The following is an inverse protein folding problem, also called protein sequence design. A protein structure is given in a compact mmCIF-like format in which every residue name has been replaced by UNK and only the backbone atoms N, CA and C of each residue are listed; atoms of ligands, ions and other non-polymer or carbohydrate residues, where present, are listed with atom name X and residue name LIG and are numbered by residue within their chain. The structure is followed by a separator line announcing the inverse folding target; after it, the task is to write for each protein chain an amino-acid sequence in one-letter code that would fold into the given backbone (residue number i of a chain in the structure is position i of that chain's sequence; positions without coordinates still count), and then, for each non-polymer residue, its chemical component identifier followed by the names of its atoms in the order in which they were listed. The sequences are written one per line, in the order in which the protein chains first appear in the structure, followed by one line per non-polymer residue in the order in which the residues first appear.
data_IF_501637631726
#
_entry.id   IF_501637631726
#
_cell.length_a   1.000
_cell.length_b   1.000
_cell.length_c   1.000
_cell.angle_alpha   90.00
_cell.angle_beta   90.00
_cell.angle_gamma   90.00
#
_symmetry.space_group_name_H-M   'P 1'
#
loop_
_entity.id
_entity.type
_entity.pdbx_description
1 polymer ?
#
# COMPACT_ATOMS: atom_id res chain seq x y z
N UNK A 1 -7.74 53.64 20.20
CA UNK A 1 -7.65 52.37 20.10
C UNK A 1 -7.92 51.85 18.67
N UNK A 2 -7.35 52.10 18.22
CA UNK A 2 -7.83 51.43 16.51
C UNK A 2 -7.34 49.78 16.62
N UNK A 3 -8.63 49.05 16.15
CA UNK A 3 -8.65 47.96 16.29
C UNK A 3 -7.99 47.21 14.80
N UNK A 4 -7.43 46.83 14.69
CA UNK A 4 -6.57 46.44 13.28
C UNK A 4 -7.29 44.82 13.05
N UNK A 5 -8.12 45.03 12.29
CA UNK A 5 -8.74 43.33 11.91
C UNK A 5 -7.78 42.76 10.83
N UNK A 6 -6.94 41.58 11.05
CA UNK A 6 -5.77 41.18 9.89
C UNK A 6 -7.01 40.22 9.74
N UNK A 7 -7.44 40.22 8.32
CA UNK A 7 -8.31 39.55 7.65
C UNK A 7 -6.57 38.41 6.82
N UNK A 8 -7.01 37.24 7.42
CA UNK A 8 -5.96 36.65 6.46
C UNK A 8 -6.70 35.82 5.37
N UNK A 9 -6.21 37.04 4.55
CA UNK A 9 -6.27 36.83 2.59
C UNK A 9 -5.12 35.57 2.67
N UNK A 10 -5.16 34.03 2.29
CA UNK A 10 -4.34 33.39 1.66
C UNK A 10 -4.43 33.77 0.25
N UNK A 11 -2.53 34.50 0.33
CA UNK A 11 -1.92 34.95 -0.96
C UNK A 11 -1.06 33.73 -1.63
N UNK A 12 -1.13 33.72 -2.73
CA UNK A 12 -0.84 32.30 -3.37
C UNK A 12 0.69 32.83 -3.41
N UNK A 13 1.73 32.33 -3.32
CA UNK A 13 3.19 33.49 -3.88
C UNK A 13 3.52 31.96 -4.75
N UNK A 14 3.56 33.08 -6.46
CA UNK A 14 4.30 32.46 -7.56
C UNK A 14 5.42 32.07 -7.59
N UNK A 15 6.67 31.48 -8.00
CA UNK A 15 8.35 31.45 -7.57
C UNK A 15 8.33 32.20 -9.26
N UNK A 16 9.46 33.15 -9.42
CA UNK A 16 10.05 33.38 -11.13
C UNK A 16 11.11 32.46 -10.72
N UNK A 17 11.73 32.07 -11.56
CA UNK A 17 12.90 30.85 -12.42
C UNK A 17 14.30 31.82 -12.68
N UNK A 18 14.93 31.59 -12.45
CA UNK A 18 16.53 31.81 -13.00
C UNK A 18 16.36 32.62 -14.59
N UNK A 19 15.92 31.85 -15.36
CA UNK A 19 15.48 32.68 -17.07
C UNK A 19 14.39 33.91 -16.90
N UNK A 20 13.65 33.87 -15.67
CA UNK A 20 12.81 35.14 -15.54
C UNK A 20 11.48 34.37 -16.22
N UNK A 21 10.89 33.21 -16.21
CA UNK A 21 9.99 32.44 -16.06
C UNK A 21 9.07 32.38 -15.04
N UNK A 22 8.03 32.73 -15.37
CA UNK A 22 7.07 31.86 -13.97
C UNK A 22 7.08 30.64 -13.56
N UNK A 23 7.23 29.68 -12.81
CA UNK A 23 6.77 28.50 -12.53
C UNK A 23 5.27 28.23 -12.80
N UNK A 24 4.52 27.38 -13.58
CA UNK A 24 3.95 27.11 -14.04
C UNK A 24 3.11 26.20 -12.28
N UNK A 25 2.44 27.15 -11.90
CA UNK A 25 1.29 26.35 -10.93
C UNK A 25 0.07 25.71 -11.07
N UNK A 26 0.33 24.31 -11.04
CA UNK A 26 -0.84 23.20 -10.67
C UNK A 26 -1.50 23.45 -9.88
N UNK A 27 -3.17 23.20 -9.73
CA UNK A 27 -3.77 23.07 -8.95
C UNK A 27 -4.26 21.51 -8.53
N UNK A 28 -3.24 20.58 -7.87
CA UNK A 28 -3.89 19.38 -7.41
C UNK A 28 -5.33 19.13 -6.83
N UNK A 29 -6.55 18.48 -7.57
CA UNK A 29 -7.59 18.57 -6.03
C UNK A 29 -7.20 17.76 -4.72
N UNK A 30 -7.46 18.59 -4.28
CA UNK A 30 -7.73 17.74 -2.75
C UNK A 30 -8.41 16.40 -2.94
N UNK A 31 -7.91 15.56 -2.66
CA UNK A 31 -8.07 14.59 -1.92
C UNK A 31 -7.74 13.85 -0.86
N UNK A 32 -9.10 13.18 -0.08
CA UNK A 32 -8.76 12.24 1.19
C UNK A 32 -8.34 10.91 1.14
N UNK A 33 -7.71 10.03 1.72
CA UNK A 33 -7.62 8.78 1.81
C UNK A 33 -8.80 7.92 1.62
N UNK A 34 -8.57 6.44 0.78
CA UNK A 34 -9.61 5.72 1.15
C UNK A 34 -10.15 5.57 2.43
N UNK A 35 -11.39 5.57 2.82
CA UNK A 35 -11.86 5.24 4.14
C UNK A 35 -11.08 3.99 4.73
N UNK A 36 -11.06 3.79 6.24
CA UNK A 36 -10.55 2.78 7.22
C UNK A 36 -10.50 1.53 6.25
N UNK A 37 -9.49 0.43 5.92
CA UNK A 37 -10.39 -0.77 5.84
C UNK A 37 -11.34 -1.83 5.84
N UNK A 38 -11.82 -1.44 7.64
CA UNK A 38 -12.86 -2.05 7.68
C UNK A 38 -14.26 -1.65 7.34
N UNK A 39 -14.07 -0.64 6.22
CA UNK A 39 -15.73 0.12 5.47
C UNK A 39 -15.36 -0.20 4.08
N UNK A 40 -14.25 -1.17 3.88
CA UNK A 40 -14.21 -1.86 2.30
C UNK A 40 -15.48 -2.42 1.78
N UNK A 41 -15.64 -1.54 0.66
CA UNK A 41 -17.09 -2.45 0.23
C UNK A 41 -18.27 -1.68 1.01
N UNK A 42 -18.53 -1.34 2.23
CA UNK A 42 -19.21 -0.67 2.85
C UNK A 42 -19.52 0.63 2.86
N UNK A 43 -19.28 1.14 1.67
CA UNK A 43 -19.61 2.80 1.81
C UNK A 43 -20.00 3.12 0.01
N UNK A 44 -20.62 4.25 0.00
CA UNK A 44 -21.33 4.92 -0.89
C UNK A 44 -21.21 6.71 -1.21
N UNK A 45 -20.09 6.80 -2.01
CA UNK A 45 -19.67 8.32 -2.09
C UNK A 45 -20.08 8.99 -3.03
N UNK A 46 -20.61 10.31 -2.82
CA UNK A 46 -21.19 11.05 -3.92
C UNK A 46 -19.47 11.57 -5.29
N UNK A 47 -18.90 11.74 -4.71
CA UNK A 47 -17.40 11.80 -5.76
C UNK A 47 -16.65 11.60 -5.66
N UNK A 48 -15.93 9.75 -5.38
CA UNK A 48 -15.21 9.51 -4.58
C UNK A 48 -14.46 10.14 -3.59
N UNK A 49 -13.03 10.16 -3.37
CA UNK A 49 -12.63 10.77 -2.41
C UNK A 49 -12.23 12.19 -2.67
N UNK A 50 -12.88 12.94 -3.64
CA UNK A 50 -12.50 14.39 -3.80
C UNK A 50 -13.19 14.99 -2.97
N UNK A 51 -12.50 16.09 -2.90
CA UNK A 51 -13.00 17.74 -1.84
C UNK A 51 -14.32 17.56 -1.71
N UNK A 52 -14.85 17.75 -0.68
CA UNK A 52 -16.46 17.94 -0.19
C UNK A 52 -17.20 16.30 -0.99
N UNK A 53 -16.90 15.67 -1.28
CA UNK A 53 -17.00 14.24 -1.20
C UNK A 53 -17.80 13.85 0.14
N UNK A 54 -18.99 13.49 -0.15
CA UNK A 54 -19.75 12.63 1.25
C UNK A 54 -19.84 11.14 0.79
N UNK A 55 -19.62 10.56 1.87
CA UNK A 55 -19.54 8.78 1.94
C UNK A 55 -20.79 8.74 2.80
N UNK A 56 -21.11 8.00 2.57
CA UNK A 56 -22.64 7.39 3.28
C UNK A 56 -21.67 5.67 3.98
N UNK A 57 -21.60 5.71 5.54
CA UNK A 57 -20.61 3.98 5.49
C UNK A 57 -22.52 3.26 5.35
N UNK A 58 -22.49 2.17 4.90
CA UNK A 58 -23.85 1.11 5.32
C UNK A 58 -23.06 0.72 6.52
N UNK A 59 -23.67 1.21 7.51
CA UNK A 59 -23.67 0.43 9.09
C UNK A 59 -24.46 -0.77 8.81
N UNK A 60 -24.89 -1.76 8.77
CA UNK A 60 -25.78 -2.68 9.15
C UNK A 60 -26.12 -2.05 10.83
N UNK A 61 -26.97 -2.12 10.81
CA UNK A 61 -27.70 -2.07 12.37
C UNK A 61 -27.34 -3.63 13.08
N UNK A 62 -26.37 -3.53 13.77
CA UNK A 62 -26.49 -4.89 14.55
C UNK A 62 -27.59 -5.06 15.83
N UNK A 63 -27.97 -4.71 15.49
CA UNK A 63 -29.23 -4.23 16.09
C UNK A 63 -30.72 -5.15 15.64
N UNK A 64 -30.60 -5.75 14.29
CA UNK A 64 -31.46 -6.04 13.63
C UNK A 64 -31.77 -7.87 13.54
N UNK A 65 -30.71 -8.36 14.35
CA UNK A 65 -30.30 -9.62 14.32
C UNK A 65 -30.88 -9.81 15.96
N UNK A 66 -32.24 -10.28 16.51
CA UNK A 66 -32.98 -10.66 17.33
C UNK A 66 -32.53 -11.80 17.87
N UNK A 67 -31.09 -11.95 18.18
CA UNK A 67 -30.61 -13.15 18.82
C UNK A 67 -29.50 -12.41 20.02
N UNK A 68 -29.23 -11.38 20.36
CA UNK A 68 -28.07 -11.01 21.09
C UNK A 68 -28.99 -10.27 22.40
N UNK A 69 -30.14 -10.19 22.83
CA UNK A 69 -30.97 -9.40 23.66
C UNK A 69 -30.93 -10.47 24.62
N UNK A 70 -30.27 -11.69 25.41
CA UNK A 70 -30.21 -12.36 26.16
C UNK A 70 -29.06 -12.55 27.30
N UNK A 71 -27.85 -11.89 27.32
CA UNK A 71 -27.16 -11.73 27.92
C UNK A 71 -26.59 -10.07 28.18
N UNK A 72 -27.16 -9.02 28.60
CA UNK A 72 -27.31 -7.92 29.89
C UNK A 72 -25.86 -7.19 29.59
N UNK A 73 -25.48 -7.07 28.30
CA UNK A 73 -24.33 -6.14 27.91
C UNK A 73 -24.68 -5.12 27.22
N UNK A 74 -24.57 -3.66 28.54
CA UNK A 74 -25.04 -2.50 28.07
C UNK A 74 -24.16 -1.85 26.57
N UNK A 75 -25.32 -1.65 25.47
CA UNK A 75 -25.10 -1.36 24.21
C UNK A 75 -24.67 0.45 24.68
N UNK A 76 -23.29 0.77 24.70
CA UNK A 76 -22.84 1.85 24.54
C UNK A 76 -23.46 2.19 23.10
N UNK A 77 -24.27 2.85 22.86
CA UNK A 77 -24.38 3.75 21.86
C UNK A 77 -23.75 5.17 21.58
N UNK A 78 -22.63 5.29 21.45
CA UNK A 78 -22.28 6.19 21.05
C UNK A 78 -22.68 6.69 19.09
N UNK A 79 -23.31 7.71 19.55
CA UNK A 79 -23.84 8.41 18.25
C UNK A 79 -23.15 9.36 17.04
N UNK A 80 -22.19 8.32 16.57
CA UNK A 80 -21.53 8.54 15.45
C UNK A 80 -22.42 9.02 13.94
N UNK A 81 -22.20 10.00 13.46
CA UNK A 81 -22.61 9.90 11.95
C UNK A 81 -22.33 8.94 11.09
N UNK A 82 -23.46 8.16 10.68
CA UNK A 82 -22.63 7.63 9.37
C UNK A 82 -22.22 8.34 7.94
N UNK A 83 -21.97 9.10 8.07
CA UNK A 83 -21.71 10.18 7.56
C UNK A 83 -20.66 10.80 7.37
N UNK A 84 -19.24 10.50 6.96
CA UNK A 84 -18.43 11.36 6.64
C UNK A 84 -17.95 12.15 5.68
N UNK A 85 -17.36 13.30 5.63
CA UNK A 85 -17.03 14.39 4.24
C UNK A 85 -15.27 14.45 4.25
N UNK A 86 -15.39 14.82 3.09
CA UNK A 86 -14.13 15.14 2.49
C UNK A 86 -13.05 16.50 2.82
N UNK A 87 -12.65 17.11 3.63
CA UNK A 87 -12.44 18.45 4.08
C UNK A 87 -11.20 18.90 3.34
N UNK A 88 -11.02 19.99 3.20
CA UNK A 88 -9.93 21.07 2.56
C UNK A 88 -8.29 20.01 3.47
N UNK A 89 -7.92 19.71 4.26
CA UNK A 89 -6.94 19.39 5.11
C UNK A 89 -6.91 17.65 3.88
N UNK A 90 -7.77 17.09 3.71
CA UNK A 90 -7.18 15.60 2.72
C UNK A 90 -7.89 14.87 4.33
N UNK A 91 -8.79 14.97 5.09
CA UNK A 91 -9.04 14.31 6.01
C UNK A 91 -10.33 14.11 6.19
N UNK A 92 -10.97 13.22 6.68
CA UNK A 92 -12.51 12.78 6.79
C UNK A 92 -13.05 13.43 7.76
N UNK A 93 -14.44 13.74 8.00
CA UNK A 93 -15.28 14.17 9.48
C UNK A 93 -15.55 13.07 9.80
N UNK A 94 -14.94 12.92 11.11
CA UNK A 94 -15.76 11.91 12.22
C UNK A 94 -15.35 10.90 12.08
N UNK A 95 -14.31 10.09 11.66
CA UNK A 95 -14.05 8.97 11.89
C UNK A 95 -13.43 8.25 12.82
N UNK A 96 -14.64 8.28 14.03
CA UNK A 96 -14.36 7.68 15.27
C UNK A 96 -15.50 6.43 16.01
N UNK A 97 -15.95 5.83 15.00
CA UNK A 97 -16.98 5.03 15.34
C UNK A 97 -16.34 3.43 16.07
N UNK A 98 -16.67 3.14 17.16
CA UNK A 98 -16.22 1.94 17.26
C UNK A 98 -17.57 0.56 17.21
N UNK A 99 -16.81 -0.56 16.14
CA UNK A 99 -18.05 -1.38 15.52
C UNK A 99 -17.37 -2.62 15.96
N UNK A 100 -18.51 -3.33 16.46
CA UNK A 100 -18.24 -4.78 17.29
C UNK A 100 -19.55 -5.36 16.29
N UNK A 101 -18.72 -6.38 15.59
CA UNK A 101 -19.50 -7.63 14.97
C UNK A 101 -18.36 -8.36 14.78
N UNK A 102 -19.57 -9.91 14.89
CA UNK A 102 -18.48 -11.38 14.74
C UNK A 102 -18.62 -11.03 13.58
N UNK A 103 -17.31 -11.49 12.58
CA UNK A 103 -16.80 -12.39 11.52
C UNK A 103 -17.01 -13.97 11.20
N UNK A 104 -17.30 -15.09 10.53
CA UNK A 104 -17.38 -16.22 10.00
C UNK A 104 -15.75 -16.55 10.15
N UNK A 105 -15.21 -17.46 11.15
CA UNK A 105 -13.74 -17.98 11.29
C UNK A 105 -13.50 -17.73 10.27
N UNK A 106 -12.27 -17.41 9.93
CA UNK A 106 -11.39 -17.41 8.42
C UNK A 106 -10.83 -18.88 8.48
N UNK A 107 -11.35 -19.88 7.09
CA UNK A 107 -10.86 -20.84 7.27
C UNK A 107 -9.60 -20.85 6.22
N UNK A 108 -8.29 -21.31 7.18
CA UNK A 108 -6.86 -21.11 6.38
C UNK A 108 -6.73 -21.45 4.95
N UNK A 109 -6.40 -20.81 4.40
CA UNK A 109 -6.12 -21.53 2.84
C UNK A 109 -5.07 -22.29 2.96
N UNK A 110 -4.52 -23.29 2.22
CA UNK A 110 -3.49 -24.16 2.06
C UNK A 110 -2.28 -23.60 2.36
N UNK A 111 -1.82 -22.37 1.50
CA UNK A 111 -0.90 -21.57 1.61
C UNK A 111 -0.38 -21.15 2.79
N UNK A 112 -1.53 -20.24 3.60
CA UNK A 112 -1.42 -18.93 4.57
C UNK A 112 -1.95 -19.78 5.57
N UNK A 113 -1.12 -18.81 6.73
CA UNK A 113 -1.37 -19.06 8.14
C UNK A 113 -1.60 -17.79 8.52
N UNK A 114 -2.79 -17.91 9.86
CA UNK A 114 -3.13 -16.53 10.88
C UNK A 114 -2.27 -16.92 11.84
N UNK A 115 -1.40 -15.89 12.15
CA UNK A 115 -0.51 -16.14 13.72
C UNK A 115 -1.12 -15.74 15.00
N UNK A 116 -2.38 -15.06 14.52
CA UNK A 116 -3.56 -14.74 15.45
C UNK A 116 -5.16 -14.81 14.84
N UNK A 117 -5.81 -15.46 15.71
CA UNK A 117 -7.30 -15.63 15.16
C UNK A 117 -8.40 -14.52 15.95
N UNK A 118 -8.63 -13.69 15.08
CA UNK A 118 -9.82 -12.63 15.39
C UNK A 118 -10.79 -12.75 15.00
N UNK A 119 -11.79 -12.79 15.68
CA UNK A 119 -13.18 -12.65 15.14
C UNK A 119 -13.78 -11.92 15.23
N UNK A 120 -13.63 -10.92 15.38
CA UNK A 120 -14.39 -9.53 15.71
C UNK A 120 -14.19 -8.40 14.26
N UNK A 121 -15.17 -7.57 13.84
CA UNK A 121 -15.05 -6.87 12.57
C UNK A 121 -13.67 -6.09 12.94
N UNK A 122 -12.91 -5.06 12.40
CA UNK A 122 -12.30 -4.22 12.45
C UNK A 122 -11.48 -4.63 13.27
N UNK A 123 -10.94 -5.70 13.68
CA UNK A 123 -9.46 -6.40 14.19
C UNK A 123 -8.39 -6.82 12.54
N UNK A 124 -7.73 -6.28 12.98
CA UNK A 124 -6.37 -7.07 11.82
C UNK A 124 -6.05 -8.52 12.60
N UNK A 125 -5.69 -9.52 11.19
CA UNK A 125 -5.23 -10.30 11.34
C UNK A 125 -4.22 -10.46 10.98
N UNK A 126 -2.58 -10.90 11.57
CA UNK A 126 -1.39 -10.93 10.97
C UNK A 126 -1.28 -12.28 10.25
N UNK A 127 -0.87 -12.34 8.73
CA UNK A 127 -0.67 -13.03 7.86
C UNK A 127 0.69 -13.31 7.62
N UNK A 128 0.79 -14.81 7.75
CA UNK A 128 2.25 -15.11 7.32
C UNK A 128 1.84 -16.35 6.32
N UNK A 129 2.93 -16.33 5.11
CA UNK A 129 3.22 -17.94 4.78
C UNK A 129 3.46 -19.02 5.88
N UNK A 130 3.27 -20.96 4.83
CA UNK A 130 3.51 -21.61 6.00
C UNK A 130 5.45 -21.91 5.34
N UNK A 131 5.65 -21.00 4.71
CA UNK A 131 7.18 -21.23 4.42
C UNK A 131 7.69 -20.25 5.17
N UNK A 132 8.72 -20.10 6.29
CA UNK A 132 9.12 -19.07 6.88
C UNK A 132 9.87 -18.37 6.12
N UNK A 133 10.18 -18.37 4.69
CA UNK A 133 11.58 -17.30 3.90
C UNK A 133 10.34 -16.23 2.82
N UNK A 134 8.65 -16.88 3.10
CA UNK A 134 8.01 -16.12 2.21
C UNK A 134 7.17 -15.22 2.33
N UNK A 135 6.59 -14.09 1.54
CA UNK A 135 6.20 -12.81 2.04
C UNK A 135 4.93 -13.20 0.87
N UNK A 136 3.64 -12.89 2.15
CA UNK A 136 2.85 -12.58 1.60
C UNK A 136 2.42 -11.33 0.63
N UNK A 137 1.60 -11.64 -0.71
CA UNK A 137 1.48 -10.18 -1.57
C UNK A 137 0.36 -10.73 -1.95
N UNK A 138 -0.73 -9.77 -3.01
CA UNK A 138 -1.57 -9.63 -3.88
C UNK A 138 -1.43 -9.81 -5.21
N UNK A 139 -1.50 -10.64 -5.93
CA UNK A 139 -1.88 -11.09 -7.20
C UNK A 139 -2.91 -11.05 -8.04
N UNK A 140 -3.32 -10.27 -8.91
CA UNK A 140 -4.89 -9.90 -9.90
C UNK A 140 -4.68 -11.46 -10.22
N UNK A 141 -6.30 -12.27 -10.36
CA UNK A 141 -6.51 -13.39 -11.23
C UNK A 141 -5.84 -14.07 -12.33
N UNK A 142 -5.02 -13.02 -13.11
CA UNK A 142 -4.01 -13.33 -14.33
C UNK A 142 -2.96 -13.49 -14.07
N UNK A 143 -2.27 -13.83 -12.88
CA UNK A 143 -0.86 -13.48 -12.39
C UNK A 143 -0.58 -14.64 -11.96
N UNK A 144 0.11 -15.15 -11.95
CA UNK A 144 0.83 -16.51 -11.33
C UNK A 144 2.01 -16.22 -10.32
N UNK A 145 2.17 -16.73 -9.39
CA UNK A 145 3.26 -16.84 -8.60
C UNK A 145 4.65 -17.43 -9.62
N UNK A 146 4.71 -18.49 -10.52
CA UNK A 146 6.05 -18.23 -11.62
C UNK A 146 6.42 -16.96 -12.34
N UNK A 147 5.49 -16.67 -12.78
CA UNK A 147 5.57 -15.82 -13.79
C UNK A 147 6.15 -13.92 -12.78
N UNK A 148 5.60 -13.36 -11.67
CA UNK A 148 6.63 -13.39 -10.90
C UNK A 148 7.52 -13.20 -10.32
N UNK A 149 7.87 -14.15 -10.24
CA UNK A 149 9.24 -14.90 -9.85
C UNK A 149 10.24 -15.01 -11.06
N UNK A 150 9.70 -15.04 -12.27
CA UNK A 150 10.69 -14.86 -13.89
C UNK A 150 10.46 -13.79 -14.47
N UNK A 151 9.25 -12.74 -13.95
CA UNK A 151 9.44 -11.41 -14.44
C UNK A 151 9.98 -10.58 -13.54
N UNK A 152 11.11 -10.45 -13.10
CA UNK A 152 12.00 -9.64 -12.59
C UNK A 152 11.99 -7.73 -12.52
N UNK A 153 11.01 -7.28 -13.06
CA UNK A 153 10.12 -5.82 -12.98
C UNK A 153 8.99 -5.56 -12.44
N UNK A 154 8.58 -7.04 -12.29
CA UNK A 154 7.22 -6.96 -11.02
C UNK A 154 7.47 -6.84 -9.46
N UNK A 155 6.68 -5.80 -9.45
CA UNK A 155 6.79 -5.71 -7.77
C UNK A 155 5.28 -5.31 -7.16
N UNK A 156 4.83 -6.83 -7.16
CA UNK A 156 3.40 -6.95 -6.14
C UNK A 156 3.82 -6.52 -4.76
N UNK A 157 2.45 -5.72 -4.33
CA UNK A 157 2.35 -5.45 -2.95
C UNK A 157 2.26 -5.86 -2.05
N UNK A 158 3.01 -5.82 -0.60
CA UNK A 158 3.22 -6.86 -0.18
C UNK A 158 1.61 -6.47 1.16
N UNK A 159 1.22 -7.85 1.90
CA UNK A 159 0.36 -7.52 2.70
C UNK A 159 0.98 -8.08 3.71
N UNK A 160 0.92 -7.38 5.34
CA UNK A 160 0.95 -8.06 6.42
C UNK A 160 -0.78 -8.26 7.34
N UNK A 161 -1.36 -7.81 7.03
CA UNK A 161 -2.40 -8.38 7.70
C UNK A 161 -4.00 -8.29 7.08
N UNK A 162 -4.82 -8.70 7.19
CA UNK A 162 -6.36 -8.87 6.87
C UNK A 162 -7.22 -8.37 8.14
N UNK A 163 -8.41 -7.76 7.03
CA UNK A 163 -9.61 -7.35 8.04
C UNK A 163 -10.59 -7.98 7.92
N UNK A 164 -11.48 -8.13 8.71
CA UNK A 164 -12.95 -8.16 8.81
C UNK A 164 -13.48 -6.90 8.62
N UNK A 165 -14.13 -6.89 7.31
CA UNK A 165 -15.06 -5.83 7.16
C UNK A 165 -16.36 -5.53 7.86
N UNK A 166 -16.95 -4.33 7.88
CA UNK A 166 -18.35 -4.49 7.94
C UNK A 166 -19.29 -4.78 7.38
N UNK A 167 -19.12 -5.56 6.10
CA UNK A 167 -19.57 -6.31 5.13
C UNK A 167 -19.19 -7.86 5.51
N UNK A 168 -18.77 -8.07 6.49
CA UNK A 168 -18.82 -9.65 7.04
C UNK A 168 -17.82 -10.47 6.05
N UNK A 169 -16.90 -9.34 5.01
CA UNK A 169 -16.22 -10.56 4.19
C UNK A 169 -14.61 -9.73 4.66
N UNK A 170 -13.63 -10.91 4.32
CA UNK A 170 -12.07 -10.40 4.62
C UNK A 170 -11.86 -9.26 3.60
N UNK A 171 -10.92 -8.48 3.98
CA UNK A 171 -10.37 -7.73 2.68
C UNK A 171 -8.64 -7.47 2.99
N UNK A 172 -7.64 -7.69 2.21
CA UNK A 172 -7.89 -7.98 0.99
C UNK A 172 -8.72 -9.28 0.86
N UNK A 173 -9.52 -9.47 -0.06
CA UNK A 173 -10.13 -11.18 -0.76
C UNK A 173 -9.26 -11.67 -0.69
N UNK A 174 -9.19 -12.87 0.03
CA UNK A 174 -8.33 -14.29 0.27
C UNK A 174 -7.62 -14.87 -1.02
N UNK A 175 -8.65 -15.02 -1.92
CA UNK A 175 -8.45 -15.74 -3.49
C UNK A 175 -6.81 -14.36 -3.90
N UNK A 176 -6.72 -13.35 -3.89
CA UNK A 176 -5.87 -12.78 -4.02
C UNK A 176 -4.32 -13.26 -3.53
N UNK A 177 -4.15 -13.30 -2.25
CA UNK A 177 -3.73 -13.58 -1.72
C UNK A 177 -2.89 -14.53 -2.03
N UNK A 178 -1.27 -14.43 -2.28
CA UNK A 178 -0.05 -15.66 -2.58
C UNK A 178 0.85 -15.22 -1.47
N UNK A 179 1.94 -16.82 -1.70
CA UNK A 179 3.13 -16.66 -1.10
C UNK A 179 4.14 -16.71 -2.12
N UNK A 180 4.41 -15.54 -2.30
CA UNK A 180 6.29 -15.69 -3.09
C UNK A 180 7.10 -16.11 -2.21
N UNK A 181 8.23 -16.12 -2.55
CA UNK A 181 9.59 -15.91 -2.13
C UNK A 181 10.10 -14.62 -1.77
N UNK A 182 10.25 -14.68 -0.26
CA UNK A 182 11.12 -13.11 0.13
C UNK A 182 12.40 -13.13 -0.41
N UNK A 183 12.68 -11.88 -0.25
CA UNK A 183 14.27 -11.23 -0.29
C UNK A 183 14.65 -11.75 0.97
N UNK A 184 15.95 -11.94 0.31
CA UNK A 184 17.23 -12.33 1.20
C UNK A 184 17.80 -11.49 2.22
N UNK A 185 18.65 -11.15 3.37
CA UNK A 185 18.98 -10.23 3.88
C UNK A 185 20.24 -9.41 3.48
N UNK A 186 20.87 -10.47 2.55
CA UNK A 186 21.74 -9.37 2.11
C UNK A 186 21.47 -7.85 1.03
N UNK A 187 20.62 -7.26 0.95
CA UNK A 187 20.13 -6.27 0.06
C UNK A 187 20.85 -5.18 0.17
N UNK A 188 22.21 -4.85 -0.98
CA UNK A 188 22.59 -3.69 -0.63
C UNK A 188 24.05 -3.44 -0.07
N UNK A 189 24.74 -4.83 0.39
CA UNK A 189 25.82 -5.17 0.58
C UNK A 189 27.04 -5.18 -0.06
N UNK A 190 26.86 -4.75 -1.58
CA UNK A 190 27.87 -4.37 -2.43
C UNK A 190 28.29 -5.30 -3.56
N UNK A 191 27.65 -6.94 -2.74
CA UNK A 191 27.58 -8.14 -3.82
C UNK A 191 26.21 -8.36 -4.67
N UNK A 192 26.37 -8.67 -5.55
CA UNK A 192 25.12 -8.81 -6.92
C UNK A 192 24.40 -10.00 -6.29
N UNK A 193 23.47 -10.17 -5.85
CA UNK A 193 22.81 -11.43 -5.25
C UNK A 193 21.75 -11.77 -6.36
N UNK A 194 21.58 -12.85 -6.95
CA UNK A 194 20.60 -13.03 -8.21
C UNK A 194 19.39 -13.32 -7.49
N UNK A 195 18.81 -14.01 -6.62
CA UNK A 195 17.58 -13.75 -5.52
C UNK A 195 16.96 -12.58 -5.80
N UNK A 196 17.85 -11.41 -5.25
CA UNK A 196 17.40 -10.25 -4.67
C UNK A 196 17.04 -8.91 -6.20
N UNK A 197 17.97 -9.83 -7.27
CA UNK A 197 17.83 -8.87 -8.43
C UNK A 197 16.47 -8.94 -9.18
N UNK A 198 15.45 -8.46 -8.63
CA UNK A 198 14.48 -8.29 -9.25
C UNK A 198 14.06 -6.96 -8.28
N UNK A 199 13.05 -6.32 -8.65
CA UNK A 199 12.05 -5.29 -8.35
C UNK A 199 11.35 -5.69 -6.91
N UNK A 200 10.92 -6.26 -6.37
CA UNK A 200 10.41 -6.57 -5.62
C UNK A 200 11.18 -6.65 -4.18
N UNK A 201 12.34 -6.77 -4.38
CA UNK A 201 13.87 -6.79 -3.68
C UNK A 201 14.42 -5.48 -4.07
N UNK A 202 13.61 -4.82 -4.59
CA UNK A 202 14.59 -2.89 -4.71
C UNK A 202 15.66 -3.38 -6.17
N UNK A 203 16.43 -4.62 -6.67
CA UNK A 203 16.87 -4.83 -7.80
C UNK A 203 18.89 -4.97 -6.70
N UNK A 204 18.23 -5.47 -5.72
CA UNK A 204 19.32 -6.27 -4.40
C UNK A 204 19.90 -5.11 -3.70
N UNK A 205 19.32 -3.87 -3.73
CA UNK A 205 19.18 -2.70 -3.23
C UNK A 205 20.49 -1.79 -4.18
N UNK A 206 20.38 -2.35 -6.03
CA UNK A 206 21.09 -1.38 -6.64
C UNK A 206 22.43 -1.98 -6.65
N UNK A 207 22.84 -2.88 -6.27
CA UNK A 207 24.48 -3.59 -6.15
C UNK A 207 24.60 -4.50 -7.85
N UNK A 208 23.57 -4.98 -8.39
CA UNK A 208 23.51 -5.60 -10.08
C UNK A 208 23.91 -4.64 -10.92
N UNK A 209 23.91 -3.55 -11.19
CA UNK A 209 24.55 -2.47 -11.96
C UNK A 209 25.18 -1.58 -11.59
N UNK A 210 26.13 -1.06 -12.08
CA UNK A 210 27.43 -0.27 -11.53
C UNK A 210 27.44 0.74 -11.50
N UNK A 211 26.44 1.59 -12.04
CA UNK A 211 26.08 3.37 -12.34
C UNK A 211 25.28 3.46 -10.52
N UNK A 212 24.75 2.48 -9.80
CA UNK A 212 23.82 2.29 -8.59
C UNK A 212 24.63 1.97 -7.64
N UNK A 213 25.63 0.72 -7.62
CA UNK A 213 26.45 -0.09 -6.85
C UNK A 213 27.38 0.77 -6.44
N UNK A 214 28.16 1.28 -5.14
CA UNK A 214 28.80 2.43 -4.10
C UNK A 214 30.22 1.87 -4.90
N UNK A 215 30.73 0.71 -5.19
CA UNK A 215 31.71 0.68 -5.61
C UNK A 215 32.16 0.77 -6.77
N UNK A 216 31.09 0.72 -7.83
CA UNK A 216 31.32 1.56 -9.15
C UNK A 216 31.67 -0.05 -9.76
N UNK A 217 32.02 -1.41 -9.46
CA UNK A 217 31.84 -2.57 -9.83
C UNK A 217 31.15 -3.97 -9.08
N UNK A 218 30.39 -4.35 -10.14
CA UNK A 218 29.65 -5.51 -9.84
C UNK A 218 30.33 -6.81 -9.43
N UNK A 219 30.21 -7.01 -8.20
CA UNK A 219 30.85 -8.27 -7.46
C UNK A 219 29.57 -9.75 -7.88
N UNK A 220 29.17 -10.36 -8.54
CA UNK A 220 27.86 -11.48 -8.76
C UNK A 220 28.95 -12.41 -7.41
N UNK A 221 27.32 -12.52 -6.92
CA UNK A 221 26.78 -13.72 -5.76
C UNK A 221 25.64 -14.62 -6.52
N UNK A 222 26.08 -15.98 -6.54
CA UNK A 222 27.53 -16.54 -6.23
C UNK A 222 28.39 -16.35 -7.14
N UNK A 223 29.94 -16.09 -7.19
CA UNK A 223 30.84 -15.80 -8.27
C UNK A 223 30.20 -16.67 -9.62
N UNK A 224 29.11 -17.70 -9.51
CA UNK A 224 28.89 -18.36 -10.85
C UNK A 224 27.68 -18.00 -11.38
N UNK A 225 27.60 -16.70 -11.25
CA UNK A 225 26.24 -16.34 -11.44
C UNK A 225 26.64 -15.58 -12.60
N UNK A 226 26.25 -15.63 -13.67
CA UNK A 226 25.94 -14.91 -15.03
C UNK A 226 25.72 -13.62 -14.91
N UNK A 227 26.38 -12.66 -14.99
CA UNK A 227 26.65 -10.91 -15.23
C UNK A 227 26.26 -10.41 -16.29
N UNK A 228 25.67 -11.26 -17.40
CA UNK A 228 24.81 -11.27 -18.53
C UNK A 228 23.22 -11.83 -18.18
N UNK A 229 23.12 -12.45 -17.46
CA UNK A 229 21.37 -13.20 -16.81
C UNK A 229 21.44 -12.93 -15.33
N UNK A 230 21.62 -13.83 -14.83
CA UNK A 230 20.90 -13.61 -13.36
C UNK A 230 21.61 -12.15 -12.61
N UNK A 231 22.82 -12.01 -12.60
CA UNK A 231 23.34 -11.23 -12.52
C UNK A 231 23.42 -9.53 -13.38
N UNK A 232 22.90 -9.31 -14.01
CA UNK A 232 22.82 -8.72 -15.15
C UNK A 232 22.14 -7.19 -14.42
N UNK A 233 22.54 -6.35 -15.05
CA UNK A 233 21.72 -5.02 -14.39
C UNK A 233 20.52 -4.95 -14.72
N UNK A 234 19.26 -5.44 -14.09
CA UNK A 234 18.17 -4.89 -14.28
C UNK A 234 16.89 -4.07 -13.79
N UNK A 235 17.73 -3.22 -13.32
CA UNK A 235 17.05 -1.92 -12.62
C UNK A 235 16.87 -0.91 -13.87
N UNK A 236 15.37 -0.47 -14.23
CA UNK A 236 15.30 0.61 -15.35
C UNK A 236 15.40 1.67 -15.45
N UNK A 237 15.99 1.71 -13.94
CA UNK A 237 16.03 3.48 -13.28
C UNK A 237 17.97 3.28 -13.53
N UNK A 238 18.39 2.59 -13.91
CA UNK A 238 19.82 2.28 -13.48
C UNK A 238 20.56 3.31 -15.15
N UNK A 239 21.28 3.49 -14.83
CA UNK A 239 21.93 4.44 -15.84
C UNK A 239 21.89 3.64 -17.31
N UNK A 240 22.32 2.53 -16.81
CA UNK A 240 22.68 1.26 -18.06
C UNK A 240 21.76 1.09 -19.14
N UNK A 241 20.36 0.97 -18.13
CA UNK A 241 19.21 0.97 -19.00
C UNK A 241 18.50 2.51 -19.43
N UNK A 242 18.78 3.28 -18.77
CA UNK A 242 17.99 4.46 -19.49
C UNK A 242 18.45 4.85 -20.74
N UNK A 243 17.81 4.93 -21.86
CA UNK A 243 17.62 5.25 -23.36
C UNK A 243 18.51 6.54 -23.33
N UNK A 244 18.23 7.72 -22.33
CA UNK A 244 18.81 8.95 -22.69
C UNK A 244 20.21 8.85 -22.41
N UNK A 245 21.05 8.10 -21.94
CA UNK A 245 21.97 8.35 -21.13
C UNK A 245 23.29 7.87 -23.05
N UNK A 246 22.97 7.31 -24.09
CA UNK A 246 23.51 6.93 -24.90
C UNK A 246 23.69 8.18 -25.68
N UNK A 247 23.34 9.70 -25.67
CA UNK A 247 23.43 10.60 -26.36
C UNK A 247 24.65 11.66 -26.29
N UNK A 248 25.10 11.50 -24.74
CA UNK A 248 26.04 11.88 -23.72
C UNK A 248 27.81 11.83 -24.14
N UNK A 249 28.11 10.86 -24.71
CA UNK A 249 29.49 10.06 -24.45
C UNK A 249 30.26 10.23 -25.83
N UNK A 250 30.25 11.42 -26.55
CA UNK A 250 30.30 11.32 -28.00
C UNK A 250 30.41 13.16 -27.67
N UNK A 251 31.99 13.05 -27.20
CA UNK A 251 31.88 15.00 -27.47
C UNK A 251 33.30 15.30 -26.87
#
# INVERSE_FOLDING_TARGET
MLIIFFTFRRAFKRQCTEDGSWLEGACEPVTCDPPPPIFHGSYHCTDGFRFDSVCKLNCSDAASNSAFAATGGSAHTGAGSNVIRCRKDGNWTGSGGKYALICNTFIGFVSLFLSRSHTHTGEECELTCREGNNDVVILPSNMTVENVLVEHWRNPHKVKSIVCTMGLKWYPHPEFLHCIKGCEPFMGDNYCDSINNRAFCNYDGGDCCQSTVKTKKVIPFPMSCDIRDECSCRDLNAIENRKDAHVHSLG
#
